data_IF_358823690273
#
_entry.id   IF_358823690273
#
_cell.length_a   1.000
_cell.length_b   1.000
_cell.length_c   1.000
_cell.angle_alpha   90.00
_cell.angle_beta   90.00
_cell.angle_gamma   90.00
#
_symmetry.space_group_name_H-M   'P 1'
#
loop_
_entity.id
_entity.type
_entity.pdbx_description
1 polymer ?
#
# COMPACT_ATOMS: atom_id res chain seq x y z
N UNK A 1 14.68 -0.54 0.98
CA UNK A 1 13.66 -1.30 0.70
C UNK A 1 13.96 -1.70 -1.16
N UNK A 2 13.75 -2.92 -1.64
CA UNK A 2 13.57 -3.31 -2.82
C UNK A 2 12.22 -3.63 -3.55
N UNK A 3 11.75 -2.80 -4.56
CA UNK A 3 10.28 -3.00 -4.51
C UNK A 3 9.64 -3.59 -5.83
N UNK A 4 9.58 -4.54 -6.26
CA UNK A 4 8.78 -5.05 -7.17
C UNK A 4 7.75 -4.47 -7.43
N UNK A 5 7.00 -4.52 -9.01
CA UNK A 5 5.80 -3.93 -8.96
C UNK A 5 4.71 -5.06 -9.54
N UNK A 6 4.06 -5.50 -9.39
CA UNK A 6 3.09 -6.47 -9.97
C UNK A 6 1.91 -6.05 -10.18
N UNK A 7 1.82 -5.80 -11.66
CA UNK A 7 0.56 -4.84 -12.13
C UNK A 7 -0.42 -6.14 -12.36
N UNK A 8 -1.49 -5.82 -12.53
CA UNK A 8 -3.01 -6.52 -12.83
C UNK A 8 -2.76 -7.01 -14.40
N UNK A 9 -3.25 -8.85 -14.59
CA UNK A 9 -2.87 -8.69 -15.58
C UNK A 9 -3.27 -8.25 -17.17
N UNK A 10 -4.27 -7.36 -16.89
CA UNK A 10 -4.51 -6.52 -18.37
C UNK A 10 -4.15 -5.14 -17.90
N UNK A 11 -2.97 -4.15 -17.34
CA UNK A 11 -2.34 -3.58 -17.21
C UNK A 11 -1.20 -2.90 -17.40
N UNK A 12 -0.87 -1.99 -18.42
CA UNK A 12 0.25 -1.23 -18.64
C UNK A 12 1.04 -0.47 -17.63
N UNK A 13 1.81 -0.52 -17.67
CA UNK A 13 3.09 -0.48 -16.63
C UNK A 13 2.40 1.59 -15.76
N UNK A 14 1.82 1.04 -14.72
CA UNK A 14 0.94 2.35 -14.32
C UNK A 14 2.01 3.37 -13.79
N UNK A 15 1.80 4.60 -13.90
CA UNK A 15 2.20 6.00 -13.23
C UNK A 15 1.99 6.03 -11.46
N UNK A 16 2.05 4.72 -10.99
CA UNK A 16 2.37 4.52 -9.75
C UNK A 16 3.81 4.94 -8.82
N UNK A 17 3.55 5.77 -8.10
CA UNK A 17 4.87 5.90 -7.22
C UNK A 17 4.15 5.85 -5.94
N UNK A 18 5.36 5.34 -4.92
CA UNK A 18 4.96 4.95 -3.37
C UNK A 18 6.65 5.57 -3.31
N UNK A 19 6.70 6.66 -2.18
CA UNK A 19 7.79 7.09 -1.68
C UNK A 19 7.38 7.22 -0.04
N UNK A 20 8.58 6.63 0.48
CA UNK A 20 8.42 6.38 2.05
C UNK A 20 9.68 7.42 2.59
N UNK A 21 9.25 8.51 3.12
CA UNK A 21 9.96 9.27 4.03
C UNK A 21 9.86 9.32 5.72
N UNK A 22 11.02 8.71 6.41
CA UNK A 22 12.08 8.59 6.24
C UNK A 22 11.96 7.22 5.98
N UNK A 23 13.01 6.70 5.06
CA UNK A 23 13.17 4.93 5.08
C UNK A 23 13.91 3.77 5.51
N UNK A 24 13.83 4.87 6.99
CA UNK A 24 14.24 3.88 8.30
C UNK A 24 13.11 3.72 9.27
N UNK A 25 12.61 2.73 8.89
CA UNK A 25 11.30 2.48 9.22
C UNK A 25 11.31 1.81 10.75
N UNK A 26 12.42 1.46 10.90
CA UNK A 26 12.91 1.04 12.47
C UNK A 26 13.29 1.98 13.45
N UNK A 27 13.51 3.24 12.91
CA UNK A 27 13.89 4.14 14.19
C UNK A 27 12.78 4.95 14.17
N UNK A 28 11.73 5.85 13.68
CA UNK A 28 10.64 6.13 13.44
C UNK A 28 9.31 5.32 14.04
N UNK A 29 8.32 5.87 14.35
CA UNK A 29 7.06 4.98 14.19
C UNK A 29 6.25 5.89 13.47
N UNK A 30 6.38 6.99 13.19
CA UNK A 30 5.90 7.61 11.99
C UNK A 30 6.44 7.60 11.15
N UNK A 31 5.96 7.27 10.12
CA UNK A 31 5.99 7.57 8.42
C UNK A 31 5.53 8.08 7.64
N UNK A 32 5.70 9.37 6.65
CA UNK A 32 5.22 9.84 5.84
C UNK A 32 5.33 8.84 4.21
N UNK A 33 4.43 8.73 4.13
CA UNK A 33 3.88 7.98 2.49
C UNK A 33 3.88 8.95 1.81
N UNK A 34 3.84 9.41 0.36
CA UNK A 34 3.90 10.37 -0.46
C UNK A 34 3.40 8.93 -1.82
N UNK A 35 2.38 8.83 -2.10
CA UNK A 35 1.49 8.37 -3.42
C UNK A 35 1.22 8.68 -4.26
N UNK A 36 1.74 8.74 -5.62
CA UNK A 36 2.01 9.40 -6.79
C UNK A 36 0.55 8.32 -7.66
N UNK A 37 -0.17 8.39 -8.20
CA UNK A 37 -1.03 7.43 -8.94
C UNK A 37 -2.09 8.25 -9.57
N UNK A 38 -2.16 7.61 -10.98
CA UNK A 38 -3.69 7.90 -12.21
C UNK A 38 -4.09 6.88 -11.83
N UNK A 39 -6.05 6.89 -11.44
CA UNK A 39 -6.51 5.62 -11.47
C UNK A 39 -6.74 5.58 -12.75
N UNK A 40 -7.54 4.76 -12.89
CA UNK A 40 -8.25 3.92 -14.54
C UNK A 40 -9.72 4.47 -14.33
N UNK A 41 -10.32 4.19 -13.04
CA UNK A 41 -11.77 3.97 -12.93
C UNK A 41 -11.55 5.13 -11.49
N UNK A 42 -13.09 5.59 -11.85
CA UNK A 42 -13.58 6.42 -10.36
C UNK A 42 -13.49 5.81 -9.24
N UNK A 43 -12.59 6.63 -8.34
CA UNK A 43 -12.89 5.77 -6.90
C UNK A 43 -13.69 6.41 -5.88
N UNK A 44 -14.65 5.69 -5.86
CA UNK A 44 -15.83 5.77 -4.85
C UNK A 44 -15.83 5.25 -3.66
N UNK A 45 -15.06 3.74 -3.66
CA UNK A 45 -15.12 2.65 -2.96
C UNK A 45 -13.71 2.45 -3.17
N UNK A 46 -13.12 2.29 -1.84
CA UNK A 46 -11.15 1.59 -1.92
C UNK A 46 -11.02 0.47 -0.49
N UNK A 47 -11.13 -0.42 -1.28
CA UNK A 47 -10.43 -1.15 0.01
C UNK A 47 -9.22 -1.78 0.22
N UNK A 48 -8.45 -1.62 0.82
CA UNK A 48 -6.83 -2.14 0.86
C UNK A 48 -6.44 -3.53 1.73
N UNK A 49 -5.76 -4.38 0.90
CA UNK A 49 -5.49 -5.30 1.92
C UNK A 49 -3.90 -5.80 1.57
N UNK A 50 -3.45 -5.63 3.18
CA UNK A 50 -2.38 -6.10 2.77
C UNK A 50 -1.86 -7.85 3.27
N UNK A 51 -0.99 -8.46 2.45
CA UNK A 51 -0.38 -9.57 2.60
C UNK A 51 1.18 -9.18 2.99
N UNK A 52 1.49 -9.53 4.57
CA UNK A 52 2.66 -9.60 4.77
C UNK A 52 3.13 -11.57 4.98
N UNK A 53 4.40 -11.37 3.93
CA UNK A 53 5.10 -12.95 4.38
C UNK A 53 6.10 -13.00 5.07
N UNK A 54 6.27 -13.49 5.99
CA UNK A 54 8.27 -13.75 6.49
C UNK A 54 8.28 -15.08 6.55
N UNK A 55 9.26 -15.35 6.34
CA UNK A 55 10.51 -16.83 5.82
C UNK A 55 9.38 -17.93 4.86
N UNK A 56 8.51 -17.20 4.10
CA UNK A 56 7.20 -17.94 3.29
C UNK A 56 6.26 -18.54 4.02
N UNK A 57 5.86 -18.14 5.40
CA UNK A 57 4.57 -17.90 6.00
C UNK A 57 4.34 -16.54 6.18
N UNK A 58 2.79 -16.87 6.00
CA UNK A 58 1.38 -15.59 6.11
C UNK A 58 2.08 -15.58 7.53
N UNK A 59 2.14 -13.94 7.74
CA UNK A 59 2.87 -13.26 9.13
C UNK A 59 2.09 -12.27 9.27
N UNK A 60 1.43 -11.67 8.72
CA UNK A 60 0.06 -10.53 8.87
C UNK A 60 -0.52 -10.40 7.75
N UNK A 61 -1.59 -10.25 8.00
CA UNK A 61 -2.93 -9.90 6.96
C UNK A 61 -3.86 -8.95 7.72
N UNK A 62 -3.88 -7.81 6.99
CA UNK A 62 -4.64 -6.75 7.32
C UNK A 62 -5.91 -6.13 6.82
N UNK A 63 -6.62 -6.00 6.77
CA UNK A 63 -7.58 -5.27 5.95
C UNK A 63 -8.10 -3.79 5.77
N UNK A 64 -8.19 -2.93 5.77
CA UNK A 64 -8.56 -1.52 5.66
C UNK A 64 -9.63 -0.98 4.82
N UNK A 65 -10.50 -0.36 4.80
CA UNK A 65 -11.88 0.41 3.75
C UNK A 65 -11.28 1.80 4.37
N UNK A 66 -10.79 2.29 2.59
CA UNK A 66 -10.52 3.82 2.92
C UNK A 66 -11.24 4.62 2.31
N UNK A 67 -12.03 4.03 1.73
CA UNK A 67 -13.71 4.92 0.65
C UNK A 67 -14.54 3.74 0.83
N UNK A 68 -16.06 4.35 1.14
CA UNK A 68 -17.00 3.59 1.53
C UNK A 68 -17.96 4.73 1.02
N UNK A 69 -17.80 5.69 -0.05
CA UNK A 69 -18.76 6.55 -0.78
C UNK A 69 -17.57 7.65 -1.18
N UNK A 70 -18.61 8.56 -1.52
CA UNK A 70 -17.76 10.09 -2.13
C UNK A 70 -17.35 11.34 -0.59
N UNK A 71 -17.95 10.89 0.74
CA UNK A 71 -18.22 12.07 1.64
C UNK A 71 -17.05 11.04 2.71
N UNK A 72 -15.98 10.59 2.16
CA UNK A 72 -14.88 9.95 3.35
C UNK A 72 -13.41 10.86 3.45
N UNK A 73 -13.24 10.89 4.58
CA UNK A 73 -11.94 11.39 4.96
C UNK A 73 -11.04 12.00 4.14
N UNK A 74 -10.80 10.56 2.68
CA UNK A 74 -9.63 10.70 2.42
C UNK A 74 -9.95 11.07 0.93
N UNK A 75 -9.05 12.37 0.04
CA UNK A 75 -9.85 12.88 -1.40
C UNK A 75 -9.18 11.87 -2.53
N UNK A 76 -8.67 10.84 -1.73
CA UNK A 76 -8.73 9.76 -2.69
C UNK A 76 -9.97 9.23 -2.92
N UNK A 77 -10.85 9.02 -2.32
CA UNK A 77 -12.71 9.06 -2.74
C UNK A 77 -13.02 9.76 -3.51
N UNK A 78 -13.04 10.30 -3.97
CA UNK A 78 -13.32 11.69 -4.54
C UNK A 78 -12.58 11.70 -6.28
N UNK A 79 -11.55 10.77 -6.44
CA UNK A 79 -10.84 10.63 -7.66
C UNK A 79 -11.77 10.17 -8.58
N UNK A 80 -11.25 10.98 -9.82
CA UNK A 80 -12.11 10.48 -10.87
C UNK A 80 -11.08 9.55 -12.08
N UNK A 81 -11.51 9.08 -12.72
CA UNK A 81 -10.48 8.63 -13.96
C UNK A 81 -9.56 8.88 -14.58
N UNK A 82 -8.09 9.04 -14.37
CA UNK A 82 -7.73 9.58 -15.46
C UNK A 82 -6.67 11.24 -14.73
N UNK A 83 -7.37 11.21 -13.62
CA UNK A 83 -6.75 12.73 -12.69
C UNK A 83 -5.61 11.81 -12.56
N UNK A 84 -4.58 12.95 -11.68
CA UNK A 84 -3.49 12.37 -10.76
C UNK A 84 -3.43 12.71 -9.57
N UNK A 85 -3.61 11.41 -8.78
CA UNK A 85 -3.52 11.92 -7.52
C UNK A 85 -2.25 12.21 -6.94
N UNK A 86 -2.07 13.01 -6.06
CA UNK A 86 -0.22 12.89 -5.32
C UNK A 86 -1.20 12.98 -4.05
N UNK A 87 -1.27 12.57 -2.80
CA UNK A 87 -1.43 12.21 -1.53
C UNK A 87 -0.36 11.92 -0.43
N UNK A 88 -0.03 12.52 0.93
CA UNK A 88 0.87 12.40 1.56
C UNK A 88 -0.19 11.48 2.65
N UNK A 89 0.51 10.39 3.33
CA UNK A 89 0.02 9.98 4.48
C UNK A 89 0.89 9.50 5.49
N UNK A 90 0.00 9.98 6.20
CA UNK A 90 0.90 9.71 7.94
C UNK A 90 0.74 7.93 8.26
N UNK A 91 1.60 7.32 8.27
CA UNK A 91 1.53 5.79 8.66
C UNK A 91 2.41 5.62 9.89
N UNK A 92 1.08 5.69 10.99
CA UNK A 92 1.78 5.51 12.23
C UNK A 92 2.16 4.09 12.72
N UNK A 93 3.35 3.53 12.36
CA UNK A 93 3.41 1.93 12.99
C UNK A 93 3.28 1.80 14.18
N UNK A 94 2.37 0.81 14.63
CA UNK A 94 2.54 0.37 16.01
C UNK A 94 3.70 -0.26 15.98
N UNK A 95 3.27 -0.28 17.56
CA UNK A 95 5.08 -0.50 18.57
C UNK A 95 5.65 -2.24 17.94
N UNK A 96 5.40 -3.05 16.68
CA UNK A 96 6.00 -4.38 15.99
C UNK A 96 7.21 -3.97 15.55
N UNK A 97 8.22 -5.11 16.87
CA UNK A 97 9.47 -5.23 16.15
C UNK A 97 9.30 -5.85 14.94
N UNK A 98 9.93 -5.85 14.03
CA UNK A 98 10.45 -6.66 13.08
C UNK A 98 11.56 -6.95 13.03
N UNK A 99 11.48 -8.40 12.85
CA UNK A 99 12.80 -9.16 13.27
C UNK A 99 13.66 -9.15 12.02
N UNK A 100 15.17 -9.35 11.90
CA UNK A 100 15.78 -9.34 10.44
C UNK A 100 15.50 -10.28 10.01
N UNK A 101 15.21 -10.06 8.79
CA UNK A 101 14.52 -11.08 7.62
C UNK A 101 14.27 -10.53 6.02
N UNK A 102 13.76 -11.53 5.44
CA UNK A 102 13.18 -10.75 4.02
C UNK A 102 11.49 -10.86 4.10
N UNK A 103 10.83 -10.03 4.28
CA UNK A 103 9.80 -9.57 4.13
C UNK A 103 8.98 -9.30 3.37
N UNK A 104 8.08 -10.32 2.24
CA UNK A 104 7.67 -10.57 0.88
C UNK A 104 5.79 -9.69 1.59
N UNK A 105 5.76 -7.97 0.90
CA UNK A 105 4.30 -7.49 1.36
C UNK A 105 3.72 -7.23 -0.18
N UNK A 106 2.56 -8.42 0.17
CA UNK A 106 1.57 -7.61 -1.17
C UNK A 106 0.35 -6.86 -1.01
N UNK A 107 0.46 -5.80 -1.46
CA UNK A 107 -0.55 -4.84 -1.61
C UNK A 107 -1.69 -4.91 -2.45
N UNK A 108 -2.64 -5.18 -2.23
CA UNK A 108 -3.90 -5.03 -3.10
C UNK A 108 -5.32 -4.31 -2.80
N UNK A 109 -5.76 -3.26 -3.60
CA UNK A 109 -6.50 -2.64 -3.55
C UNK A 109 -7.98 -2.72 -4.57
N UNK A 110 -8.99 -3.02 -4.25
CA UNK A 110 -10.20 -3.01 -4.37
C UNK A 110 -11.29 -2.15 -4.71
N UNK A 111 -11.88 -1.86 -5.62
CA UNK A 111 -12.96 -0.91 -5.93
C UNK A 111 -14.35 -1.50 -5.36
N UNK A 112 -14.42 -2.72 -5.09
CA UNK A 112 -15.58 -3.13 -4.08
C UNK A 112 -15.48 -4.24 -3.04
N UNK A 113 -16.36 -4.09 -2.25
CA UNK A 113 -16.21 -4.70 -1.31
C UNK A 113 -16.26 -6.13 -1.27
N UNK A 114 -16.57 -7.07 -2.40
CA UNK A 114 -16.56 -8.42 -2.53
C UNK A 114 -15.19 -9.21 -3.39
N UNK A 115 -14.12 -7.91 -3.18
CA UNK A 115 -12.73 -7.94 -3.68
C UNK A 115 -12.60 -8.62 -4.72
N UNK A 116 -13.25 -8.62 -5.85
CA UNK A 116 -13.45 -9.17 -7.34
C UNK A 116 -12.52 -7.75 -8.27
N UNK A 117 -12.71 -6.43 -8.04
CA UNK A 117 -12.31 -5.71 -9.02
C UNK A 117 -11.16 -4.78 -8.36
N UNK A 118 -9.73 -5.79 -8.42
CA UNK A 118 -8.39 -5.14 -8.31
C UNK A 118 -8.27 -3.65 -9.08
N UNK A 119 -7.91 -2.63 -8.32
CA UNK A 119 -7.41 -1.72 -8.97
C UNK A 119 -5.77 -1.50 -8.95
N UNK A 120 -5.51 -1.48 -7.62
CA UNK A 120 -4.21 -1.64 -6.99
C UNK A 120 -3.25 -3.18 -6.83
N UNK A 121 -2.52 -3.87 -7.43
CA UNK A 121 -1.47 -4.44 -6.89
C UNK A 121 0.24 -4.16 -7.31
N UNK A 122 0.48 -4.67 -5.91
CA UNK A 122 2.32 -4.28 -5.47
C UNK A 122 2.28 -5.27 -5.03
N UNK A 123 4.05 -5.38 -4.82
CA UNK A 123 5.01 -6.43 -4.03
C UNK A 123 5.94 -5.70 -3.99
N UNK A 124 6.18 -5.81 -2.77
CA UNK A 124 7.70 -5.55 -2.59
C UNK A 124 8.30 -6.01 -1.11
N UNK A 125 9.51 -6.51 -1.76
CA UNK A 125 10.55 -7.24 -0.98
C UNK A 125 11.07 -5.57 0.02
N UNK A 126 11.04 -5.90 1.71
CA UNK A 126 11.10 -5.43 2.32
C UNK A 126 12.50 -6.07 3.19
N UNK A 127 13.98 -5.79 3.43
CA UNK A 127 14.66 -6.49 3.87
C UNK A 127 15.22 -5.87 5.10
N UNK A 128 14.98 -6.26 6.24
CA UNK A 128 15.41 -5.63 7.50
C UNK A 128 16.45 -6.17 7.46
N UNK A 129 17.54 -5.14 7.74
CA UNK A 129 19.16 -5.61 8.16
C UNK A 129 19.67 -5.41 9.53
N UNK A 130 19.13 -4.60 10.14
CA UNK A 130 18.91 -4.61 11.56
C UNK A 130 18.15 -5.04 12.55
N UNK A 131 18.88 -6.17 13.41
CA UNK A 131 17.76 -6.56 14.58
C UNK A 131 17.66 -5.16 15.66
N UNK A 132 16.65 -5.14 16.20
CA UNK A 132 16.47 -4.01 17.76
C UNK A 132 17.30 -4.19 18.76
N UNK A 133 18.58 -5.37 18.89
CA UNK A 133 19.21 -5.94 19.73
C UNK A 133 20.61 -5.42 19.41
#
# INVERSE_FOLDING_TARGET
INMKYCFPVDSTAHAFMFNLTPCSIMKTHVWEATVNWIPRSDITFLKIVFHVWYNGAKAFHWKELLCSGTDDEYAVCETLKGETLTEEFEIKGSRTSFPKGNYNIILEGFSDDSETNMVICLNFTMIVKQDVF
#
